data_IF_579639094202
#
_entry.id   IF_579639094202
#
_cell.length_a   1.000
_cell.length_b   1.000
_cell.length_c   1.000
_cell.angle_alpha   90.00
_cell.angle_beta   90.00
_cell.angle_gamma   90.00
#
_symmetry.space_group_name_H-M   'P 1'
#
loop_
_entity.id
_entity.type
_entity.pdbx_description
1 polymer ?
#
# COMPACT_ATOMS: atom_id res chain seq x y z
N UNK A 1 27.59 9.72 -14.73
CA UNK A 1 25.45 9.39 -14.25
C UNK A 1 25.21 10.30 -13.90
N UNK A 2 24.34 10.89 -14.28
CA UNK A 2 23.47 12.23 -13.82
C UNK A 2 22.77 11.81 -12.94
N UNK A 3 22.66 11.58 -12.01
CA UNK A 3 21.50 11.29 -10.83
C UNK A 3 20.16 12.21 -11.15
N UNK A 4 19.26 11.76 -11.90
CA UNK A 4 17.98 12.85 -11.82
C UNK A 4 17.16 12.32 -10.96
N UNK A 5 17.49 13.26 -9.54
CA UNK A 5 16.75 13.08 -8.72
C UNK A 5 15.91 14.31 -8.75
N UNK A 6 14.84 13.37 -8.40
CA UNK A 6 13.30 14.27 -8.51
C UNK A 6 13.27 15.19 -6.98
N UNK A 7 13.82 16.83 -7.58
CA UNK A 7 14.07 17.63 -6.54
C UNK A 7 12.32 17.52 -5.81
N UNK A 8 11.88 17.80 -4.49
CA UNK A 8 10.36 18.39 -4.67
C UNK A 8 10.02 19.60 -2.67
N UNK A 9 10.22 20.56 -3.55
CA UNK A 9 10.03 21.40 -2.37
C UNK A 9 8.66 21.08 -1.49
N UNK A 10 9.02 20.62 -0.20
CA UNK A 10 7.58 20.80 0.98
C UNK A 10 7.92 22.11 1.57
N UNK A 11 6.80 23.25 1.40
CA UNK A 11 7.36 24.16 2.07
C UNK A 11 6.44 23.99 2.80
N UNK A 12 6.91 24.21 4.58
CA UNK A 12 5.58 24.46 6.04
C UNK A 12 5.80 26.01 5.69
N UNK A 13 4.23 26.49 5.71
CA UNK A 13 4.18 28.20 6.57
C UNK A 13 3.86 28.44 7.98
N UNK A 14 4.47 28.42 8.76
CA UNK A 14 4.06 28.30 9.71
C UNK A 14 3.22 29.48 10.60
N UNK A 15 2.73 30.53 9.89
CA UNK A 15 1.72 31.36 9.95
C UNK A 15 0.30 30.70 9.61
N UNK A 16 0.21 29.34 8.76
CA UNK A 16 -0.97 29.40 8.23
C UNK A 16 -1.77 27.75 8.30
N UNK A 17 -0.32 27.22 9.10
CA UNK A 17 -1.07 25.51 9.30
C UNK A 17 -1.49 24.74 8.26
N UNK A 18 -0.43 25.14 6.80
CA UNK A 18 -0.76 24.51 5.65
C UNK A 18 0.73 24.12 5.25
N UNK A 19 0.54 22.71 4.45
CA UNK A 19 1.08 21.97 3.82
C UNK A 19 1.19 21.84 1.92
N UNK A 20 1.91 22.65 1.30
CA UNK A 20 2.14 22.40 0.28
C UNK A 20 3.31 22.31 -0.61
N UNK A 21 2.88 21.46 -1.60
CA UNK A 21 3.95 20.63 -2.70
C UNK A 21 3.99 21.29 -3.82
N UNK A 22 5.48 21.82 -4.16
CA UNK A 22 5.31 22.06 -5.58
C UNK A 22 6.45 21.36 -6.11
N UNK A 23 6.38 21.09 -7.29
CA UNK A 23 7.58 20.41 -8.40
C UNK A 23 8.29 21.21 -8.94
N UNK A 24 9.36 20.91 -8.83
CA UNK A 24 10.70 21.42 -9.10
C UNK A 24 10.98 21.42 -10.37
N UNK A 25 10.40 21.30 -11.52
CA UNK A 25 10.76 21.16 -12.50
C UNK A 25 10.86 19.17 -13.07
N UNK A 26 10.40 18.60 -12.27
CA UNK A 26 10.25 16.89 -12.47
C UNK A 26 10.02 16.72 -14.48
N UNK A 27 11.33 15.92 -14.70
CA UNK A 27 11.42 15.57 -16.53
C UNK A 27 9.71 14.77 -16.90
N UNK A 28 9.73 14.36 -15.88
CA UNK A 28 8.40 12.91 -15.81
C UNK A 28 6.89 12.99 -15.52
N UNK A 29 7.26 14.37 -14.52
CA UNK A 29 5.68 15.13 -13.67
C UNK A 29 5.61 14.52 -12.66
N UNK A 30 5.07 15.41 -11.85
CA UNK A 30 4.56 14.97 -10.41
C UNK A 30 2.76 14.92 -10.39
N UNK A 31 2.49 13.95 -9.90
CA UNK A 31 1.11 13.65 -9.81
C UNK A 31 0.53 13.59 -8.09
N UNK A 32 -1.01 14.17 -7.81
CA UNK A 32 -1.68 14.16 -6.60
C UNK A 32 -3.00 13.96 -7.02
N UNK A 33 -3.28 12.78 -6.13
CA UNK A 33 -4.53 12.25 -6.44
C UNK A 33 -4.98 11.88 -7.78
N UNK A 34 -3.68 11.28 -8.59
CA UNK A 34 -4.36 11.37 -9.92
C UNK A 34 -4.06 12.99 -11.16
N UNK A 35 -3.87 13.48 -10.51
CA UNK A 35 -3.98 15.21 -10.89
C UNK A 35 -2.38 15.39 -11.68
N UNK A 36 -2.25 16.05 -12.49
CA UNK A 36 -1.02 16.25 -12.92
C UNK A 36 -0.79 17.44 -12.50
N UNK A 37 0.37 18.14 -12.10
CA UNK A 37 0.91 19.17 -10.50
C UNK A 37 1.44 20.59 -12.39
N UNK A 38 2.16 19.46 -13.54
CA UNK A 38 2.55 20.88 -14.34
C UNK A 38 2.80 19.71 -15.27
N UNK A 39 2.83 20.68 -16.72
CA UNK A 39 4.13 19.85 -17.54
C UNK A 39 4.96 19.79 -17.59
N UNK A 40 6.10 18.22 -18.37
CA UNK A 40 6.95 18.16 -17.40
C UNK A 40 8.16 18.94 -18.04
N UNK A 41 9.16 19.13 -17.19
CA UNK A 41 10.25 19.98 -17.35
C UNK A 41 10.02 21.86 -16.81
N UNK A 42 8.55 21.54 -16.79
CA UNK A 42 8.08 23.27 -15.76
C UNK A 42 8.07 22.95 -14.13
N UNK A 43 7.79 24.46 -13.79
CA UNK A 43 8.21 24.16 -12.43
C UNK A 43 6.22 24.82 -11.94
N UNK A 44 5.64 23.49 -11.14
CA UNK A 44 4.23 23.88 -10.56
C UNK A 44 3.73 24.69 -9.87
N UNK A 45 3.00 25.24 -10.18
CA UNK A 45 2.02 26.31 -8.83
C UNK A 45 1.93 25.34 -7.57
N UNK A 46 2.33 26.13 -6.11
CA UNK A 46 2.15 25.32 -5.10
C UNK A 46 0.91 25.15 -4.52
N UNK A 47 0.83 23.24 -4.60
CA UNK A 47 -0.36 22.63 -4.30
C UNK A 47 -0.85 22.71 -2.90
N UNK A 48 -1.73 22.75 -2.13
CA UNK A 48 -2.20 22.27 -0.60
C UNK A 48 -2.18 21.00 -0.82
N UNK A 49 -1.75 20.18 0.20
CA UNK A 49 -1.23 18.57 0.41
C UNK A 49 -2.56 18.58 1.59
N UNK A 50 -3.46 17.65 1.63
CA UNK A 50 -4.26 17.15 3.06
C UNK A 50 -3.55 15.53 3.34
N UNK A 51 -3.58 15.34 4.82
CA UNK A 51 -3.43 13.63 4.78
C UNK A 51 -4.08 13.18 4.56
N UNK A 52 -3.81 11.95 3.70
CA UNK A 52 -4.65 10.65 2.72
C UNK A 52 -4.53 10.99 0.92
N UNK A 53 -3.44 11.66 0.97
CA UNK A 53 -3.46 12.50 -0.17
C UNK A 53 -2.36 11.44 -1.16
N UNK A 54 -2.65 10.53 -2.22
CA UNK A 54 -1.77 9.81 -3.33
C UNK A 54 -0.77 10.30 -3.94
N UNK A 55 0.81 10.66 -3.98
CA UNK A 55 1.31 11.45 -4.77
C UNK A 55 2.15 10.45 -5.61
N UNK A 56 2.17 10.29 -6.73
CA UNK A 56 2.75 9.52 -7.83
C UNK A 56 4.08 10.38 -8.84
N UNK A 57 4.83 9.94 -8.71
CA UNK A 57 6.11 10.25 -9.44
C UNK A 57 6.28 10.02 -10.94
N UNK A 58 5.89 10.55 -12.08
CA UNK A 58 6.22 9.89 -13.31
C UNK A 58 7.46 9.33 -13.23
N UNK A 59 7.52 7.39 -13.64
CA UNK A 59 8.82 6.73 -13.74
C UNK A 59 8.39 6.30 -15.52
N UNK A 60 9.32 5.95 -15.64
CA UNK A 60 9.68 5.66 -17.27
C UNK A 60 9.20 4.25 -16.91
N UNK A 61 8.42 3.79 -18.44
CA UNK A 61 7.44 2.61 -18.21
C UNK A 61 8.62 1.12 -18.15
N UNK A 62 9.49 0.97 -17.25
CA UNK A 62 10.03 -0.52 -17.74
C UNK A 62 10.10 -0.09 -15.58
N UNK A 63 9.77 0.27 -15.12
CA UNK A 63 9.85 0.38 -13.44
C UNK A 63 7.96 0.32 -12.93
N UNK A 64 7.27 -0.35 -12.63
CA UNK A 64 5.74 -0.54 -11.50
C UNK A 64 6.03 0.87 -10.88
N UNK A 65 5.03 1.39 -10.85
CA UNK A 65 4.81 2.82 -10.02
C UNK A 65 4.59 2.83 -8.63
N UNK A 66 5.56 3.78 -8.52
CA UNK A 66 5.71 3.87 -6.64
C UNK A 66 5.00 4.98 -6.29
N UNK A 67 3.68 4.22 -5.84
CA UNK A 67 2.71 5.01 -5.03
C UNK A 67 2.94 5.78 -3.49
N UNK A 68 2.83 6.91 -3.17
CA UNK A 68 3.56 7.11 -1.75
C UNK A 68 1.81 7.64 -1.25
N UNK A 69 1.49 7.30 -0.06
CA UNK A 69 0.61 7.84 0.72
C UNK A 69 0.91 9.03 1.63
N UNK A 70 0.71 10.24 1.84
CA UNK A 70 0.97 11.22 2.73
C UNK A 70 0.32 11.35 4.26
N UNK A 71 0.86 11.22 5.38
CA UNK A 71 0.47 11.72 6.61
C UNK A 71 1.03 13.03 6.91
N UNK A 72 0.18 13.88 7.27
CA UNK A 72 0.79 15.26 7.58
C UNK A 72 0.24 15.62 9.15
N UNK A 73 1.08 15.89 9.50
CA UNK A 73 0.79 16.19 11.33
C UNK A 73 1.05 17.08 11.69
N UNK A 74 0.70 18.13 12.48
CA UNK A 74 0.66 19.51 13.40
C UNK A 74 1.91 19.28 14.17
N UNK A 75 2.23 20.19 14.66
CA UNK A 75 3.06 20.24 15.93
C UNK A 75 2.70 20.30 16.92
N UNK A 76 1.23 20.37 17.06
CA UNK A 76 0.51 19.61 18.07
C UNK A 76 -0.39 18.26 18.63
N UNK A 77 0.41 17.60 17.30
CA UNK A 77 0.24 16.55 17.15
C UNK A 77 -1.49 16.11 16.34
N UNK A 78 -1.27 16.48 16.24
CA UNK A 78 -3.20 16.53 14.99
C UNK A 78 -2.84 16.09 14.07
N UNK A 79 -3.67 15.09 13.15
CA UNK A 79 -3.60 15.23 11.54
C UNK A 79 -4.06 15.97 10.70
N UNK A 80 -3.45 16.54 9.80
CA UNK A 80 -3.55 17.57 9.10
C UNK A 80 -5.33 17.27 7.60
N UNK A 81 -6.44 16.45 8.14
CA UNK A 81 -7.10 15.96 7.88
C UNK A 81 -7.79 16.97 7.19
N UNK A 82 -8.32 16.81 5.79
CA UNK A 82 -9.32 17.31 4.71
C UNK A 82 -10.96 17.84 5.75
N UNK A 83 -11.23 18.78 6.39
CA UNK A 83 -12.71 18.75 6.85
C UNK A 83 -13.42 18.72 5.69
N UNK A 84 -13.14 18.12 4.73
CA UNK A 84 -14.65 18.03 3.67
C UNK A 84 -15.00 16.47 3.61
N UNK A 85 -14.03 15.65 4.52
CA UNK A 85 -14.48 14.26 4.91
C UNK A 85 -14.53 13.93 6.37
N UNK A 86 -15.95 13.81 6.59
CA UNK A 86 -16.15 13.78 8.25
C UNK A 86 -15.84 13.12 8.83
N UNK A 87 -15.53 13.20 10.40
CA UNK A 87 -15.55 12.66 11.44
C UNK A 87 -17.49 12.35 11.63
N UNK A 88 -18.24 10.70 11.57
CA UNK A 88 -19.51 10.96 11.98
C UNK A 88 -18.83 10.55 13.34
N UNK A 89 -19.88 11.70 14.49
CA UNK A 89 -20.37 11.17 15.65
C UNK A 89 -20.84 13.02 16.02
N UNK A 90 -21.80 12.98 15.74
CA UNK A 90 -22.96 13.44 16.84
C UNK A 90 -23.88 13.63 16.85
N UNK A 91 -25.30 12.94 17.64
CA UNK A 91 -26.79 13.94 18.01
C UNK A 91 -27.00 14.16 16.73
N UNK A 92 -28.69 13.50 16.58
CA UNK A 92 -29.74 13.68 16.37
C UNK A 92 -30.47 14.00 14.94
N UNK A 93 -29.67 14.18 14.10
CA UNK A 93 -30.19 14.19 12.34
C UNK A 93 -30.49 12.99 11.56
N UNK A 94 -30.14 11.14 12.23
CA UNK A 94 -29.17 10.39 11.18
C UNK A 94 -30.12 9.71 10.39
N UNK A 95 -31.53 9.86 10.20
CA UNK A 95 -32.73 9.49 9.53
C UNK A 95 -32.35 9.79 8.16
N UNK A 96 -31.78 11.05 7.49
CA UNK A 96 -32.17 11.85 5.98
C UNK A 96 -30.86 11.74 5.79
N UNK A 97 -29.81 11.71 6.24
CA UNK A 97 -28.34 11.52 5.34
C UNK A 97 -28.23 10.16 4.89
N UNK A 98 -28.38 9.38 6.06
CA UNK A 98 -27.72 7.91 5.70
C UNK A 98 -29.00 7.58 4.54
N UNK A 99 -29.94 7.86 4.60
CA UNK A 99 -30.90 7.70 3.15
C UNK A 99 -30.57 7.99 2.12
N UNK A 100 -30.04 9.39 2.00
CA UNK A 100 -29.08 9.75 0.90
C UNK A 100 -28.06 9.16 -0.07
N UNK A 101 -27.54 8.64 0.97
CA UNK A 101 -25.75 7.97 1.02
C UNK A 101 -26.44 6.70 0.37
N UNK A 102 -27.38 5.88 1.01
CA UNK A 102 -27.34 4.68 0.48
C UNK A 102 -28.01 4.56 -0.77
N UNK A 103 -29.05 5.86 -0.86
CA UNK A 103 -29.59 6.03 -2.57
C UNK A 103 -28.47 6.51 -3.44
N UNK A 104 -27.23 7.03 -2.80
CA UNK A 104 -26.51 7.28 -4.18
C UNK A 104 -25.73 5.99 -4.55
N UNK A 105 -25.31 5.49 -3.31
CA UNK A 105 -24.82 3.83 -3.78
C UNK A 105 -25.43 3.03 -4.12
N UNK A 106 -26.90 3.07 -4.42
CA UNK A 106 -27.60 2.17 -4.77
C UNK A 106 -27.65 2.74 -6.41
N UNK A 107 -27.29 4.13 -6.45
CA UNK A 107 -27.35 4.69 -8.00
C UNK A 107 -26.36 4.21 -8.73
N UNK A 108 -25.02 4.46 -7.72
CA UNK A 108 -23.96 3.97 -8.61
C UNK A 108 -23.52 2.14 -8.52
N UNK A 109 -24.23 1.69 -7.81
CA UNK A 109 -24.30 0.13 -7.93
C UNK A 109 -24.98 -0.75 -9.51
N UNK A 110 -26.27 0.47 -9.66
CA UNK A 110 -26.98 0.08 -11.23
C UNK A 110 -26.30 0.91 -11.98
N UNK A 111 -25.42 1.88 -12.16
CA UNK A 111 -24.58 2.09 -13.28
C UNK A 111 -23.24 1.09 -13.45
N UNK A 112 -23.07 0.92 -12.22
CA UNK A 112 -21.98 -0.23 -12.86
C UNK A 112 -22.75 -1.37 -13.55
N UNK A 113 -23.47 -1.79 -12.60
CA UNK A 113 -24.16 -3.20 -13.33
C UNK A 113 -24.28 -2.86 -14.80
N UNK A 114 -24.82 -1.74 -15.04
CA UNK A 114 -25.33 -1.01 -16.63
C UNK A 114 -24.05 -1.38 -17.41
N UNK A 115 -23.10 -0.52 -16.84
CA UNK A 115 -21.58 -0.79 -17.59
C UNK A 115 -20.78 -2.07 -17.74
N UNK A 116 -21.42 -2.93 -16.96
CA UNK A 116 -20.78 -4.53 -17.28
C UNK A 116 -21.57 -4.77 -18.19
N UNK A 117 -22.96 -4.85 -18.17
CA UNK A 117 -23.53 -5.32 -18.98
C UNK A 117 -23.28 -5.00 -20.78
N UNK A 118 -23.00 -3.86 -20.60
CA UNK A 118 -22.38 -3.11 -21.60
C UNK A 118 -21.15 -3.33 -22.62
N UNK A 119 -20.08 -3.97 -21.23
CA UNK A 119 -18.78 -4.20 -21.42
C UNK A 119 -18.88 -6.00 -21.96
N UNK A 120 -19.61 -6.77 -21.35
CA UNK A 120 -20.50 -8.10 -21.29
C UNK A 120 -20.72 -8.49 -23.06
N UNK A 121 -21.75 -7.38 -23.38
CA UNK A 121 -22.56 -7.41 -24.89
C UNK A 121 -21.30 -6.93 -25.98
N UNK A 122 -19.99 -6.00 -25.31
CA UNK A 122 -18.98 -5.36 -26.32
C UNK A 122 -18.10 -7.11 -26.89
N UNK A 123 -17.95 -7.29 -25.73
CA UNK A 123 -16.72 -8.63 -25.45
C UNK A 123 -17.61 -9.72 -26.30
N UNK A 124 -19.33 -10.16 -26.03
CA UNK A 124 -19.75 -11.01 -27.23
C UNK A 124 -19.59 -10.44 -28.59
N UNK A 125 -20.07 -9.41 -28.81
CA UNK A 125 -19.46 -9.18 -30.27
C UNK A 125 -18.24 -9.30 -30.51
N UNK A 126 -17.32 -8.25 -30.01
CA UNK A 126 -15.78 -8.79 -30.68
C UNK A 126 -15.57 -10.50 -30.64
N UNK A 127 -15.77 -11.23 -29.53
CA UNK A 127 -15.95 -12.59 -30.12
C UNK A 127 -16.22 -13.22 -31.12
N UNK A 128 -17.50 -12.51 -31.35
CA UNK A 128 -18.09 -12.93 -33.58
C UNK A 128 -17.57 -12.52 -34.08
N UNK A 129 -17.02 -11.26 -34.07
CA UNK A 129 -16.07 -10.63 -35.13
C UNK A 129 -15.52 -11.37 -35.62
N UNK A 130 -13.65 -11.83 -33.82
CA UNK A 130 -12.70 -12.55 -34.65
C UNK A 130 -13.28 -13.68 -34.87
N UNK A 131 -14.03 -14.43 -34.34
CA UNK A 131 -14.22 -15.80 -35.43
C UNK A 131 -14.97 -15.71 -36.58
N UNK A 132 -15.77 -14.92 -36.92
CA UNK A 132 -15.76 -14.36 -38.52
C UNK A 132 -14.60 -14.07 -39.11
N UNK A 133 -13.81 -13.34 -39.20
CA UNK A 133 -12.75 -12.88 -39.38
C UNK A 133 -11.65 -13.90 -39.16
N UNK A 134 -11.58 -14.65 -38.73
CA UNK A 134 -10.86 -16.39 -38.52
C UNK A 134 -11.75 -17.10 -39.53
N UNK A 135 -13.21 -17.07 -40.04
CA UNK A 135 -13.27 -18.21 -40.31
C UNK A 135 -13.47 -17.61 -42.05
N UNK A 136 -13.59 -16.06 -42.81
CA UNK A 136 -13.20 -15.55 -43.56
C UNK A 136 -11.82 -15.64 -43.87
N UNK A 137 -10.45 -15.69 -42.79
CA UNK A 137 -9.35 -15.73 -43.21
C UNK A 137 -8.92 -17.34 -43.67
N UNK A 138 -9.48 -18.12 -42.93
CA UNK A 138 -9.51 -19.79 -43.58
C UNK A 138 -10.02 -20.03 -44.79
N UNK A 139 -11.36 -19.64 -45.36
CA UNK A 139 -11.60 -19.46 -46.29
C UNK A 139 -10.73 -18.84 -47.22
N UNK A 140 -10.29 -17.30 -46.99
CA UNK A 140 -9.58 -16.84 -48.05
C UNK A 140 -8.00 -17.83 -48.66
N UNK A 141 -7.89 -18.21 -47.30
CA UNK A 141 -6.56 -18.98 -47.74
C UNK A 141 -6.33 -20.44 -48.51
N UNK A 142 -7.51 -21.41 -48.33
CA UNK A 142 -8.16 -22.28 -48.72
C UNK A 142 -8.66 -21.88 -50.30
N UNK A 143 -9.30 -20.59 -50.62
CA UNK A 143 -9.31 -20.31 -51.94
C UNK A 143 -8.07 -19.88 -52.52
N UNK A 144 -7.40 -19.34 -52.25
CA UNK A 144 -6.23 -18.82 -52.59
C UNK A 144 -4.46 -20.72 -52.97
N UNK A 145 -5.47 -21.58 -51.77
CA UNK A 145 -4.74 -22.86 -52.45
C UNK A 145 -5.39 -23.30 -53.77
N UNK A 146 -6.34 -22.93 -53.75
CA UNK A 146 -7.67 -24.03 -54.92
C UNK A 146 -6.85 -22.84 -56.20
N UNK A 147 -6.67 -21.56 -55.98
CA UNK A 147 -6.22 -20.50 -57.88
C UNK A 147 -5.22 -21.37 -57.79
N UNK A 148 -4.02 -21.43 -56.99
CA UNK A 148 -2.49 -22.06 -57.18
C UNK A 148 -2.84 -23.28 -57.88
N UNK A 149 -3.65 -24.13 -57.46
CA UNK A 149 -3.70 -25.85 -57.77
C UNK A 149 -4.13 -25.44 -59.53
N UNK A 150 -5.29 -24.55 -60.19
CA UNK A 150 -5.99 -24.27 -61.18
C UNK A 150 -4.74 -23.84 -61.70
N UNK A 151 -3.96 -22.71 -60.93
CA UNK A 151 -2.69 -22.15 -62.32
C UNK A 151 -1.64 -23.39 -62.63
N UNK A 152 -1.30 -23.83 -61.61
CA UNK A 152 -0.93 -25.17 -61.88
C UNK A 152 -1.05 -25.80 -63.16
N UNK A 153 -2.51 -26.52 -62.83
CA UNK A 153 -3.61 -27.19 -63.76
C UNK A 153 -3.13 -26.41 -65.45
N UNK A 154 -3.67 -25.13 -65.43
CA UNK A 154 -3.88 -24.02 -66.56
C UNK A 154 -2.31 -24.52 -67.37
N UNK A 155 -1.11 -24.26 -66.49
CA UNK A 155 0.81 -24.45 -66.79
C UNK A 155 0.54 -25.80 -67.97
N UNK A 156 0.53 -26.58 -66.92
CA UNK A 156 0.89 -28.12 -67.72
C UNK A 156 -0.35 -28.12 -68.98
N UNK A 157 -1.56 -27.48 -69.18
CA UNK A 157 -2.34 -27.89 -70.15
C UNK A 157 -1.84 -27.58 -71.23
N UNK A 158 -1.60 -25.43 -71.16
CA UNK A 158 -0.64 -24.84 -71.89
C UNK A 158 0.21 -25.39 -72.75
N UNK A 159 1.59 -25.81 -71.80
CA UNK A 159 2.53 -27.07 -72.07
C UNK A 159 2.49 -28.11 -73.01
N UNK A 160 1.24 -28.89 -72.68
CA UNK A 160 0.82 -29.73 -73.73
C UNK A 160 0.16 -28.93 -74.72
N UNK A 161 -0.14 -28.43 -74.78
CA UNK A 161 -0.67 -27.82 -76.20
C UNK A 161 0.24 -27.09 -77.09
N UNK A 162 1.44 -26.51 -76.50
CA UNK A 162 2.84 -26.11 -77.06
C UNK A 162 3.07 -27.14 -77.73
N UNK A 163 2.85 -28.45 -77.04
CA UNK A 163 4.30 -29.32 -77.19
C UNK A 163 3.36 -30.30 -78.63
N UNK A 164 2.25 -30.39 -78.64
CA UNK A 164 1.37 -31.24 -79.48
C UNK A 164 1.34 -29.64 -81.42
N UNK A 165 1.66 -28.56 -80.73
CA UNK A 165 2.14 -27.70 -81.59
C UNK A 165 3.24 -27.61 -82.73
N UNK A 166 4.42 -28.12 -82.14
CA UNK A 166 5.45 -28.20 -82.76
C UNK A 166 5.59 -29.34 -82.90
N UNK A 167 6.45 -29.68 -84.32
CA UNK A 167 7.02 -31.37 -84.79
C UNK A 167 8.17 -31.31 -83.84
N UNK A 168 8.01 -31.87 -82.95
CA UNK A 168 9.14 -31.91 -81.99
C UNK A 168 10.36 -33.10 -83.11
N UNK A 169 11.57 -32.91 -83.30
CA UNK A 169 12.24 -33.96 -83.22
C UNK A 169 13.08 -34.86 -82.32
N UNK A 170 13.12 -36.21 -82.44
CA UNK A 170 13.66 -36.92 -81.45
C UNK A 170 15.42 -36.29 -80.80
N UNK A 171 15.93 -35.34 -81.13
CA UNK A 171 17.12 -34.74 -80.44
C UNK A 171 16.14 -34.24 -79.49
N UNK A 172 15.52 -33.07 -79.98
CA UNK A 172 14.80 -32.06 -78.76
C UNK A 172 13.95 -32.90 -77.94
N UNK A 173 13.65 -33.79 -77.82
CA UNK A 173 12.97 -34.62 -76.70
C UNK A 173 14.06 -34.93 -75.67
N UNK A 174 15.62 -35.55 -76.06
CA UNK A 174 15.84 -35.95 -75.63
C UNK A 174 16.81 -35.10 -74.91
N UNK A 175 16.99 -33.78 -75.49
CA UNK A 175 17.22 -32.21 -74.81
C UNK A 175 16.56 -31.98 -73.25
N UNK A 176 15.03 -31.85 -73.66
CA UNK A 176 13.82 -31.42 -72.96
C UNK A 176 14.13 -32.57 -72.10
N UNK A 177 14.39 -33.73 -71.98
CA UNK A 177 14.48 -34.96 -71.43
C UNK A 177 15.62 -34.38 -70.46
N UNK A 178 16.76 -34.14 -70.52
CA UNK A 178 18.40 -33.85 -69.91
C UNK A 178 17.50 -32.64 -69.23
N UNK A 179 16.98 -31.89 -69.59
CA UNK A 179 17.04 -30.48 -68.44
C UNK A 179 15.82 -31.03 -67.47
N UNK A 180 14.49 -31.96 -67.72
CA UNK A 180 13.88 -32.09 -67.00
C UNK A 180 14.30 -33.00 -65.79
N UNK A 181 15.42 -33.84 -66.29
CA UNK A 181 16.23 -34.76 -65.05
C UNK A 181 17.29 -33.83 -64.27
N UNK A 182 17.62 -32.59 -64.97
CA UNK A 182 18.62 -31.56 -64.06
C UNK A 182 17.94 -31.09 -62.93
N UNK A 183 16.64 -30.23 -63.87
CA UNK A 183 15.43 -29.60 -62.86
C UNK A 183 15.01 -30.83 -61.79
N UNK A 184 14.53 -31.48 -62.14
CA UNK A 184 14.34 -32.58 -60.84
C UNK A 184 15.36 -32.83 -59.79
N UNK A 185 16.29 -33.13 -60.48
CA UNK A 185 17.34 -33.15 -59.23
C UNK A 185 17.99 -31.78 -58.74
N UNK A 186 17.62 -31.00 -59.24
CA UNK A 186 17.70 -29.70 -58.53
C UNK A 186 16.41 -29.34 -57.74
N UNK A 187 15.16 -29.93 -57.40
CA UNK A 187 14.57 -29.48 -57.17
C UNK A 187 14.60 -30.24 -55.45
N UNK A 188 14.72 -31.63 -56.02
CA UNK A 188 15.14 -32.63 -55.32
C UNK A 188 16.24 -32.18 -54.24
N UNK A 189 17.40 -31.61 -54.39
CA UNK A 189 18.22 -31.09 -53.62
C UNK A 189 17.94 -29.88 -52.71
N UNK A 190 17.43 -29.10 -53.57
CA UNK A 190 17.10 -27.77 -53.03
C UNK A 190 15.62 -27.92 -51.58
N UNK A 191 14.66 -29.29 -51.85
CA UNK A 191 14.10 -29.57 -50.77
C UNK A 191 14.42 -30.19 -49.92
N UNK A 192 15.75 -31.04 -50.20
CA UNK A 192 16.86 -31.78 -48.97
C UNK A 192 17.01 -30.63 -47.99
N UNK A 193 18.03 -29.62 -48.93
CA UNK A 193 18.44 -28.77 -47.75
C UNK A 193 17.92 -27.64 -47.09
N UNK A 194 16.23 -27.34 -47.77
CA UNK A 194 15.65 -26.79 -46.73
C UNK A 194 15.06 -27.20 -45.88
N UNK A 195 14.88 -28.36 -45.65
CA UNK A 195 13.84 -29.32 -44.89
C UNK A 195 15.25 -29.93 -43.89
N UNK A 196 16.42 -29.89 -44.15
CA UNK A 196 17.55 -29.67 -43.16
C UNK A 196 17.46 -28.70 -42.38
N UNK A 197 17.37 -27.34 -43.22
CA UNK A 197 17.72 -26.40 -42.14
C UNK A 197 16.44 -26.31 -41.33
N UNK A 198 15.66 -26.41 -41.31
CA UNK A 198 14.10 -26.18 -41.04
C UNK A 198 14.29 -27.34 -40.08
N UNK A 199 14.76 -28.47 -39.72
CA UNK A 199 15.12 -29.62 -39.06
C UNK A 199 16.29 -29.19 -38.16
N UNK A 200 17.27 -28.55 -38.28
CA UNK A 200 18.29 -28.09 -37.50
C UNK A 200 17.28 -26.56 -36.79
N UNK A 201 16.72 -25.57 -37.27
CA UNK A 201 16.05 -24.82 -36.51
C UNK A 201 15.06 -25.35 -35.68
N UNK A 202 14.56 -26.59 -35.89
CA UNK A 202 13.32 -26.94 -34.87
C UNK A 202 14.22 -27.68 -33.65
N UNK A 203 15.30 -28.09 -33.93
CA UNK A 203 16.20 -28.79 -32.90
C UNK A 203 17.14 -27.44 -31.93
N UNK A 204 17.38 -26.59 -32.67
CA UNK A 204 17.42 -25.42 -31.52
C UNK A 204 16.49 -24.77 -30.98
N UNK A 205 15.36 -24.52 -31.29
CA UNK A 205 14.67 -24.06 -30.75
C UNK A 205 13.92 -25.23 -29.83
N UNK A 206 14.09 -26.17 -29.79
CA UNK A 206 13.80 -27.47 -28.63
C UNK A 206 14.65 -27.43 -27.71
N UNK A 207 15.99 -27.15 -27.98
CA UNK A 207 16.95 -26.85 -26.72
C UNK A 207 16.73 -25.65 -26.38
N UNK A 208 16.49 -25.04 -26.56
CA UNK A 208 16.40 -23.64 -25.92
C UNK A 208 15.23 -23.71 -25.35
N UNK A 209 14.31 -24.29 -25.26
CA UNK A 209 12.68 -24.54 -24.79
C UNK A 209 13.17 -25.33 -23.52
N UNK A 210 14.22 -26.11 -24.00
CA UNK A 210 14.57 -27.56 -22.39
C UNK A 210 15.35 -26.56 -21.42
N UNK A 211 16.19 -25.53 -22.20
CA UNK A 211 16.58 -24.44 -20.74
C UNK A 211 16.27 -24.08 -20.24
N UNK A 212 14.99 -23.08 -21.22
CA UNK A 212 13.78 -22.45 -20.22
C UNK A 212 12.80 -23.38 -19.51
N UNK A 213 12.57 -24.26 -19.28
CA UNK A 213 11.56 -25.03 -18.48
C UNK A 213 12.40 -25.35 -17.10
N UNK A 214 14.00 -25.31 -17.81
CA UNK A 214 15.10 -25.72 -16.51
C UNK A 214 14.75 -24.38 -15.12
N UNK A 215 15.20 -23.35 -16.18
CA UNK A 215 15.19 -21.96 -15.52
C UNK A 215 14.07 -21.51 -15.01
N UNK A 216 12.82 -21.86 -15.42
CA UNK A 216 11.29 -21.28 -15.07
C UNK A 216 11.31 -22.45 -13.79
N UNK A 217 11.67 -23.78 -13.41
CA UNK A 217 11.22 -24.59 -12.19
C UNK A 217 12.43 -24.19 -11.46
N UNK A 218 13.36 -24.08 -11.70
CA UNK A 218 14.32 -22.97 -11.06
C UNK A 218 14.15 -21.92 -9.70
N UNK A 219 13.44 -20.92 -10.37
CA UNK A 219 12.85 -19.47 -10.31
C UNK A 219 11.51 -19.85 -9.92
N UNK A 220 11.22 -20.86 -10.31
CA UNK A 220 9.69 -21.63 -9.37
C UNK A 220 9.77 -21.97 -7.95
N UNK A 221 11.00 -22.74 -7.68
CA UNK A 221 11.43 -23.12 -6.51
C UNK A 221 11.96 -22.00 -5.67
N UNK A 222 12.76 -21.02 -6.50
CA UNK A 222 12.72 -19.58 -5.31
C UNK A 222 11.69 -19.04 -4.79
N UNK A 223 11.25 -18.77 -5.69
CA UNK A 223 9.91 -17.99 -5.18
C UNK A 223 8.84 -18.61 -3.85
N UNK A 224 9.17 -19.81 -4.14
CA UNK A 224 8.32 -20.73 -2.83
C UNK A 224 9.03 -20.53 -2.07
N UNK A 225 10.16 -20.89 -1.94
CA UNK A 225 11.01 -20.39 -0.98
C UNK A 225 11.14 -19.21 -0.58
N UNK A 226 11.25 -18.08 -0.83
CA UNK A 226 11.36 -17.01 -0.47
C UNK A 226 9.70 -16.67 0.07
N UNK A 227 8.67 -17.27 -0.38
CA UNK A 227 7.11 -17.15 0.14
C UNK A 227 7.35 -17.92 1.72
N UNK A 228 7.67 -19.15 1.86
CA UNK A 228 7.77 -19.57 2.98
C UNK A 228 8.83 -19.03 4.39
N UNK A 229 9.44 -18.18 3.51
CA UNK A 229 10.42 -17.54 4.81
C UNK A 229 10.01 -16.22 4.78
N UNK A 230 9.28 -15.48 3.91
CA UNK A 230 7.95 -14.53 4.69
C UNK A 230 6.84 -14.77 4.98
N UNK A 231 6.18 -15.49 5.24
CA UNK A 231 5.18 -16.07 5.60
C UNK A 231 5.91 -16.65 7.42
N UNK A 232 7.15 -17.24 7.56
CA UNK A 232 7.58 -18.22 8.34
C UNK A 232 8.23 -16.39 9.71
N UNK A 233 8.92 -15.66 8.77
CA UNK A 233 9.16 -14.22 9.55
C UNK A 233 7.58 -13.31 9.88
N UNK A 234 6.88 -13.34 9.38
CA UNK A 234 5.36 -12.71 9.66
C UNK A 234 4.80 -13.41 10.87
N UNK A 235 5.17 -14.53 10.83
CA UNK A 235 4.37 -15.72 12.29
C UNK A 235 5.05 -15.11 13.26
N UNK A 236 6.57 -15.14 13.21
CA UNK A 236 7.33 -14.90 13.84
C UNK A 236 6.88 -13.04 14.50
N UNK A 237 6.71 -12.11 14.49
CA UNK A 237 6.29 -10.96 14.05
C UNK A 237 5.45 -10.50 14.37
N UNK A 238 4.10 -11.61 14.48
CA UNK A 238 2.71 -11.72 15.13
C UNK A 238 2.88 -11.95 16.49
N UNK A 239 3.83 -13.40 16.61
CA UNK A 239 3.77 -13.63 17.85
C UNK A 239 4.82 -12.79 18.47
N UNK A 240 5.79 -12.14 18.38
CA UNK A 240 6.11 -10.77 18.96
C UNK A 240 5.22 -9.66 19.62
N UNK A 241 4.23 -9.53 18.29
CA UNK A 241 3.47 -8.63 18.79
C UNK A 241 2.07 -8.53 20.11
N UNK A 242 2.07 -10.27 19.81
CA UNK A 242 1.01 -11.00 21.14
C UNK A 242 1.74 -10.88 22.03
N UNK A 243 2.89 -10.98 22.24
CA UNK A 243 3.59 -11.12 23.53
C UNK A 243 3.79 -9.87 24.37
N UNK A 244 3.84 -8.63 23.48
CA UNK A 244 4.27 -7.42 23.32
C UNK A 244 3.11 -6.72 24.38
N UNK A 245 1.86 -7.34 23.49
CA UNK A 245 0.37 -6.41 23.69
C UNK A 245 -0.08 -7.38 25.46
N UNK A 246 0.51 -8.87 25.52
CA UNK A 246 0.16 -9.13 27.25
C UNK A 246 1.20 -8.53 28.04
N UNK A 247 2.88 -8.23 27.87
CA UNK A 247 3.30 -7.12 28.77
C UNK A 247 2.64 -6.05 28.58
N UNK A 248 1.94 -5.17 28.10
CA UNK A 248 1.60 -4.10 28.06
C UNK A 248 0.34 -3.79 28.55
N UNK A 249 -0.63 -4.99 29.00
CA UNK A 249 -1.43 -5.48 29.88
C UNK A 249 -1.00 -5.51 31.59
N UNK A 250 -0.14 -6.39 31.33
CA UNK A 250 0.86 -7.15 32.40
C UNK A 250 1.09 -5.20 33.40
N UNK A 251 1.34 -4.79 32.67
CA UNK A 251 2.44 -2.99 32.85
C UNK A 251 1.02 -2.15 33.25
N UNK A 252 -0.16 -2.24 32.49
CA UNK A 252 -1.12 -1.21 33.27
C UNK A 252 -1.93 -1.66 34.26
N UNK A 253 -1.61 -3.20 34.58
CA UNK A 253 -2.58 -3.63 36.10
C UNK A 253 -1.30 -3.38 37.05
N UNK A 254 -0.17 -3.47 36.41
CA UNK A 254 0.81 -3.59 37.49
C UNK A 254 0.70 -1.44 37.73
N UNK A 255 0.52 -1.31 37.16
CA UNK A 255 0.56 0.56 37.04
C UNK A 255 -0.81 1.10 37.80
N UNK A 256 -1.99 0.32 37.86
CA UNK A 256 -3.16 0.17 38.60
C UNK A 256 -3.36 0.10 40.35
N UNK A 257 -2.27 -1.20 40.46
CA UNK A 257 -1.94 -1.15 41.81
C UNK A 257 -1.12 -0.62 42.36
N UNK A 258 0.01 -0.19 41.79
CA UNK A 258 0.58 1.22 41.97
C UNK A 258 0.05 2.14 42.11
N UNK A 259 -1.12 2.86 41.98
CA UNK A 259 -1.49 4.28 42.29
C UNK A 259 -2.62 3.85 43.36
N UNK A 260 -2.90 2.46 43.88
CA UNK A 260 -4.00 2.19 44.47
C UNK A 260 -3.18 2.30 45.75
N UNK A 261 -1.69 1.31 45.96
CA UNK A 261 -1.24 1.38 46.78
C UNK A 261 -0.51 2.76 47.71
N UNK A 262 -0.07 3.90 46.21
CA UNK A 262 0.16 5.16 46.35
C UNK A 262 -1.12 5.76 47.39
N UNK A 263 -2.29 6.12 46.58
CA UNK A 263 -3.41 6.30 47.43
C UNK A 263 -3.39 5.65 49.00
N UNK A 264 -3.86 4.65 48.98
CA UNK A 264 -4.11 4.27 50.31
C UNK A 264 -2.68 4.61 51.48
N UNK A 265 -1.21 4.60 51.10
CA UNK A 265 -0.60 5.66 51.80
C UNK A 265 -0.26 6.55 51.74
N UNK A 266 -0.78 7.55 50.55
CA UNK A 266 -1.22 9.52 51.57
C UNK A 266 -2.44 9.36 52.62
N UNK A 267 -3.51 8.94 52.07
CA UNK A 267 -4.51 8.15 53.17
C UNK A 267 -4.00 8.14 55.12
N UNK A 268 -3.21 6.75 54.66
CA UNK A 268 -2.84 6.55 56.15
C UNK A 268 -1.97 7.78 56.93
N UNK A 269 -0.70 8.29 55.25
CA UNK A 269 -0.02 9.77 56.11
C UNK A 269 -1.18 10.74 57.09
N UNK A 270 -2.25 11.09 55.90
CA UNK A 270 -3.31 12.15 56.64
C UNK A 270 -3.47 11.48 57.49
N UNK A 271 -4.28 10.58 57.98
CA UNK A 271 -4.74 10.24 59.27
C UNK A 271 -3.82 10.03 60.41
N UNK A 272 -2.66 9.81 59.74
CA UNK A 272 -1.45 10.08 60.95
C UNK A 272 -1.34 11.15 61.61
N UNK A 273 -1.16 12.37 60.46
CA UNK A 273 -0.91 13.63 60.47
C UNK A 273 -1.60 14.15 61.14
N UNK A 274 -2.90 13.77 61.01
CA UNK A 274 -4.29 14.38 62.02
C UNK A 274 -4.32 14.15 63.56
N UNK A 275 -3.71 13.31 63.22
CA UNK A 275 -3.88 12.06 64.91
C UNK A 275 -2.99 12.71 66.12
N UNK A 276 -1.40 12.91 65.16
CA UNK A 276 -0.86 13.89 65.36
C UNK A 276 -0.73 15.41 66.07
N UNK A 277 -1.44 15.54 64.97
CA UNK A 277 -2.09 17.28 65.22
C UNK A 277 -3.11 17.11 66.15
N UNK A 278 -3.94 16.32 66.54
CA UNK A 278 -5.43 15.77 67.90
C UNK A 278 -4.17 15.75 68.44
N UNK A 279 -2.96 14.84 69.20
CA UNK A 279 -2.10 14.71 70.22
C UNK A 279 -1.44 16.16 70.37
N UNK A 280 -1.15 16.96 69.46
CA UNK A 280 -0.01 17.87 69.79
C UNK A 280 -1.07 18.88 70.66
N UNK A 281 -2.32 19.31 70.08
CA UNK A 281 -3.20 19.88 71.02
C UNK A 281 -3.77 19.59 71.98
N UNK A 282 -4.03 18.51 72.71
CA UNK A 282 -4.08 17.70 73.95
C UNK A 282 -2.74 17.96 74.47
N UNK A 283 -1.31 18.21 73.82
CA UNK A 283 -0.27 18.55 74.66
C UNK A 283 -0.42 20.25 75.47
N UNK A 284 -0.96 20.79 74.24
CA UNK A 284 -1.25 22.08 74.42
C UNK A 284 -1.88 22.59 75.57
N UNK A 285 -3.13 21.94 75.34
CA UNK A 285 -4.25 22.10 76.56
C UNK A 285 -3.65 21.72 77.50
N UNK A 286 -3.16 20.62 77.83
CA UNK A 286 -2.41 20.15 79.20
C UNK A 286 -1.51 20.94 79.60
N UNK A 287 -0.25 21.74 78.83
CA UNK A 287 0.60 22.71 79.27
C UNK A 287 -0.23 23.74 79.59
N UNK A 288 -1.00 24.47 79.00
CA UNK A 288 -2.13 25.64 79.50
C UNK A 288 -2.30 25.27 81.04
N UNK A 289 -3.21 24.20 81.05
CA UNK A 289 -3.82 23.84 82.35
C UNK A 289 -2.64 23.79 83.39
N UNK A 290 -1.39 22.94 83.33
CA UNK A 290 -0.50 22.73 83.87
C UNK A 290 0.70 24.23 84.35
N UNK A 291 0.64 25.00 83.68
CA UNK A 291 0.74 26.90 83.56
C UNK A 291 -0.03 27.28 84.75
N UNK A 292 -1.21 26.83 84.41
CA UNK A 292 -2.32 28.29 85.61
C UNK A 292 -2.22 27.22 86.73
N UNK A 293 -2.46 26.01 87.12
CA UNK A 293 -2.49 25.13 88.01
C UNK A 293 -0.96 25.59 88.79
N UNK A 294 -0.05 25.84 88.07
CA UNK A 294 1.56 26.62 88.48
C UNK A 294 1.41 27.74 89.05
N UNK A 295 0.56 28.88 88.10
CA UNK A 295 0.58 30.42 88.47
C UNK A 295 -0.67 30.39 89.66
N UNK A 296 -1.09 29.61 89.78
CA UNK A 296 -2.25 29.45 91.11
C UNK A 296 -1.73 28.86 92.61
N UNK A 297 -0.75 28.19 92.16
CA UNK A 297 0.21 27.57 93.72
C UNK A 297 1.22 28.81 93.66
N UNK A 298 1.71 29.79 92.33
CA UNK A 298 2.58 30.49 93.05
C UNK A 298 1.58 31.43 93.86
N UNK A 299 0.39 32.04 93.23
CA UNK A 299 -0.51 33.02 93.62
C UNK A 299 -1.05 32.68 95.48
N UNK A 300 -0.74 31.09 95.37
CA UNK A 300 -1.62 30.79 97.24
C UNK A 300 0.03 30.69 97.63
N UNK A 301 1.04 30.75 97.06
CA UNK A 301 2.44 30.69 97.74
C UNK A 301 2.22 32.23 98.59
N UNK A 302 2.06 33.17 97.24
CA UNK A 302 2.48 34.48 97.37
C UNK A 302 1.36 35.36 98.35
N UNK A 303 0.31 34.78 98.88
CA UNK A 303 -0.78 35.21 99.33
C UNK A 303 -0.57 34.15 100.91
N UNK A 304 0.13 33.16 101.00
CA UNK A 304 0.26 32.90 102.62
C UNK A 304 1.87 33.04 102.82
N UNK A 305 2.69 33.78 102.12
CA UNK A 305 3.94 34.27 102.39
C UNK A 305 3.11 35.75 103.33
N UNK A 306 2.23 36.45 102.43
CA UNK A 306 1.57 37.62 102.82
C UNK A 306 1.13 37.56 104.22
N UNK A 307 0.36 36.43 104.63
CA UNK A 307 0.11 36.36 105.41
C UNK A 307 0.71 36.04 106.77
N UNK A 308 1.75 35.26 106.50
CA UNK A 308 3.13 34.94 107.54
C UNK A 308 3.62 36.66 107.73
N UNK A 309 3.49 37.33 106.15
CA UNK A 309 4.28 39.01 107.33
C UNK A 309 3.15 39.63 107.67
N UNK A 310 2.05 39.16 107.91
CA UNK A 310 0.71 40.09 108.66
C UNK A 310 1.08 39.47 109.65
N UNK A 311 0.87 38.35 110.47
CA UNK A 311 1.24 37.99 111.57
C UNK A 311 2.04 38.18 112.27
N UNK A 312 3.68 39.29 111.86
CA UNK A 312 4.45 39.76 112.54
C UNK A 312 4.19 41.04 112.07
N UNK A 313 2.85 41.92 113.14
CA UNK A 313 3.22 43.09 113.72
C UNK A 313 2.12 43.45 114.71
N UNK A 314 3.11 43.31 115.92
CA UNK A 314 2.41 43.09 117.32
C UNK A 314 1.42 44.44 117.82
N UNK A 315 0.21 43.74 118.84
CA UNK A 315 -0.08 44.38 120.06
C UNK A 315 -0.39 43.47 121.26
N UNK A 316 0.48 44.65 122.15
CA UNK A 316 -0.14 44.44 123.54
C UNK A 316 1.07 43.50 124.26
#
# INVERSE_FOLDING_TARGET
MKETGVFIAVKDCYQSFQFYLQDTKSSNGTFVNSQRLSKGSEESVPRQLYSGDIIQFGVDVMENSRRATVQLYHPDGREATNDHSSPFLTSGGAFGAQSQELFQIAQYLQEALHREQMLENKLATLQRLVQQTQEASDSGWQALIDEDRLLSRLEVLENQLAAYSKNQTEDTLRQELTHLQEDKYNYETRAKESLHKVLQEKFDAVRKLSDLERSLSNTEDECSHLREMCEASQQELQALAEKHAEKLKEFSALQNELQEAEKKHNDTLEAAEQEKAELQRQLDELNEETHHLQAKVEALQANNDFKKGTADQPEG
#
